data_IF_801853942870
#
_entry.id   IF_801853942870
#
_cell.length_a   1.000
_cell.length_b   1.000
_cell.length_c   1.000
_cell.angle_alpha   90.00
_cell.angle_beta   90.00
_cell.angle_gamma   90.00
#
_symmetry.space_group_name_H-M   'P 1'
#
loop_
_entity.id
_entity.type
_entity.pdbx_description
1 polymer ?
#
# COMPACT_ATOMS: atom_id res chain seq x y z
N UNK A 1 76.52 -0.25 -5.81
CA UNK A 1 76.26 -1.37 -7.07
C UNK A 1 74.97 -2.08 -7.47
N UNK A 2 74.61 -2.38 -8.58
CA UNK A 2 73.37 -1.87 -9.22
C UNK A 2 72.90 -2.89 -9.14
N UNK A 3 71.43 -3.41 -9.11
CA UNK A 3 70.63 -4.51 -9.49
C UNK A 3 69.14 -3.76 -10.38
N UNK A 4 68.92 -3.93 -12.07
CA UNK A 4 67.83 -3.63 -12.31
C UNK A 4 67.09 -4.93 -12.22
N UNK A 5 65.71 -4.90 -12.30
CA UNK A 5 64.35 -6.02 -12.52
C UNK A 5 63.74 -5.36 -13.78
N UNK A 6 63.38 -6.29 -14.26
CA UNK A 6 62.75 -5.71 -15.53
C UNK A 6 61.33 -5.70 -15.32
N UNK A 7 60.68 -4.92 -16.73
CA UNK A 7 59.14 -4.88 -17.36
C UNK A 7 58.85 -6.30 -17.50
N UNK A 8 57.80 -6.31 -16.90
CA UNK A 8 56.84 -7.87 -17.85
C UNK A 8 55.64 -6.67 -18.16
N UNK A 9 55.32 -6.00 -19.27
CA UNK A 9 54.37 -6.09 -20.13
C UNK A 9 53.62 -6.94 -20.68
N UNK A 10 52.29 -7.21 -21.07
CA UNK A 10 51.36 -7.57 -21.33
C UNK A 10 49.69 -8.31 -21.01
N UNK A 11 48.99 -7.84 -21.47
CA UNK A 11 48.12 -7.72 -22.89
C UNK A 11 46.86 -7.41 -22.75
N UNK A 12 46.21 -6.70 -23.46
CA UNK A 12 44.83 -6.82 -23.97
C UNK A 12 43.90 -7.60 -23.72
N UNK A 13 42.93 -6.74 -23.18
CA UNK A 13 41.15 -7.67 -23.17
C UNK A 13 40.13 -6.26 -23.05
N UNK A 14 40.15 -5.42 -24.30
CA UNK A 14 38.88 -5.24 -24.39
C UNK A 14 38.03 -6.11 -24.69
N UNK A 15 36.86 -5.71 -23.63
CA UNK A 15 35.74 -6.25 -23.33
C UNK A 15 34.40 -5.91 -23.30
N UNK A 16 33.92 -5.20 -24.15
CA UNK A 16 32.88 -4.26 -24.03
C UNK A 16 31.62 -5.39 -24.09
N UNK A 17 31.12 -4.68 -22.44
CA UNK A 17 30.03 -5.29 -22.22
C UNK A 17 29.22 -4.38 -22.26
N UNK A 18 27.71 -4.34 -23.54
CA UNK A 18 26.81 -3.64 -23.11
C UNK A 18 26.11 -3.52 -21.50
N UNK A 19 26.31 -2.43 -21.04
CA UNK A 19 25.46 -2.25 -19.70
C UNK A 19 24.05 -1.92 -20.64
N UNK A 20 23.26 -3.63 -20.57
CA UNK A 20 21.99 -3.32 -20.84
C UNK A 20 21.50 -2.96 -19.42
N UNK A 21 21.42 -1.43 -19.52
CA UNK A 21 20.43 -0.97 -18.72
C UNK A 21 18.99 -1.27 -19.00
N UNK A 22 18.37 -1.98 -18.73
CA UNK A 22 17.10 -2.75 -18.40
C UNK A 22 16.58 -1.74 -17.47
N UNK A 23 16.11 -0.48 -18.20
CA UNK A 23 15.04 0.51 -17.21
C UNK A 23 14.14 -0.58 -16.70
N UNK A 24 14.36 -0.89 -15.53
CA UNK A 24 12.68 -1.09 -14.98
C UNK A 24 12.09 -0.04 -14.93
N UNK A 25 11.44 0.16 -15.27
CA UNK A 25 10.01 0.85 -14.98
C UNK A 25 9.27 0.56 -13.57
N UNK A 26 10.12 1.22 -12.80
CA UNK A 26 9.67 1.24 -11.45
C UNK A 26 7.95 1.94 -11.76
N UNK A 27 6.87 1.60 -12.07
CA UNK A 27 5.33 1.63 -12.16
C UNK A 27 5.70 1.45 -10.10
N UNK A 28 6.35 3.04 -9.39
CA UNK A 28 5.95 3.24 -7.78
C UNK A 28 4.79 2.78 -7.94
N UNK A 29 4.32 1.73 -7.01
CA UNK A 29 3.17 1.84 -6.70
C UNK A 29 2.86 2.60 -5.63
N UNK A 30 1.50 3.33 -5.57
CA UNK A 30 1.55 4.04 -3.96
C UNK A 30 1.80 2.72 -2.68
N UNK A 31 2.80 3.55 -1.95
CA UNK A 31 2.51 2.72 -0.82
C UNK A 31 1.75 2.02 -0.35
N UNK A 32 1.59 0.54 0.53
CA UNK A 32 0.89 0.25 1.20
C UNK A 32 0.03 1.22 2.46
N UNK A 33 -0.86 1.55 2.36
CA UNK A 33 -1.79 2.00 3.78
C UNK A 33 -1.59 1.24 4.84
N UNK A 34 -1.32 1.46 6.38
CA UNK A 34 -1.52 0.33 7.53
C UNK A 34 -2.24 2.09 8.76
N UNK A 35 -2.84 1.46 9.44
CA UNK A 35 -3.50 2.27 10.44
C UNK A 35 -4.21 1.02 11.66
N UNK A 36 -3.34 1.61 12.30
CA UNK A 36 -3.32 1.02 13.97
C UNK A 36 -4.33 1.47 14.36
N UNK A 37 -5.14 0.42 15.23
CA UNK A 37 -6.51 0.91 16.14
C UNK A 37 -5.95 1.51 17.52
N UNK A 38 -6.74 2.83 17.61
CA UNK A 38 -6.28 2.73 19.46
C UNK A 38 -5.64 2.43 20.66
N UNK A 39 -6.19 1.03 20.33
CA UNK A 39 -5.93 0.17 21.69
C UNK A 39 -4.34 -0.49 21.47
N UNK A 40 -4.53 -0.63 20.04
CA UNK A 40 -3.50 -1.21 19.19
C UNK A 40 -3.38 -2.51 19.18
N UNK A 41 -4.50 -2.66 19.23
CA UNK A 41 -4.71 -4.82 19.13
C UNK A 41 -5.27 -4.99 17.50
N UNK A 42 -5.60 -3.72 16.74
CA UNK A 42 -5.83 -4.48 15.37
C UNK A 42 -4.99 -3.10 14.34
N UNK A 43 -5.16 -3.74 13.25
CA UNK A 43 -4.32 -2.95 11.96
C UNK A 43 -5.40 -3.61 11.04
N UNK A 44 -5.65 -2.09 10.25
CA UNK A 44 -6.44 -2.01 9.07
C UNK A 44 -5.47 -1.74 7.95
N UNK A 45 -5.36 -2.20 7.18
CA UNK A 45 -4.64 -2.81 6.25
C UNK A 45 -5.15 -2.21 4.49
N UNK A 46 -4.45 -1.30 3.61
CA UNK A 46 -5.16 -1.18 2.28
C UNK A 46 -3.61 -1.43 1.46
N UNK A 47 -3.98 -2.88 0.43
CA UNK A 47 -3.19 -3.36 -0.30
C UNK A 47 -3.64 -2.78 -1.36
N UNK A 48 -2.59 -1.84 -2.08
CA UNK A 48 -3.45 -0.42 -3.62
C UNK A 48 -2.51 -1.67 -4.84
N UNK A 49 -3.61 -2.11 -5.35
CA UNK A 49 -3.18 -3.01 -7.09
C UNK A 49 -3.95 -1.85 -8.02
N UNK A 50 -3.18 -1.62 -9.35
CA UNK A 50 -3.10 -1.21 -10.64
C UNK A 50 -2.72 0.06 -10.67
N UNK A 51 -1.46 0.31 -10.92
CA UNK A 51 -0.90 1.10 -11.57
C UNK A 51 -0.92 1.11 -13.58
N UNK A 52 -1.26 0.33 -14.59
CA UNK A 52 -1.23 -0.31 -14.91
C UNK A 52 -2.30 -0.07 -16.62
N UNK A 53 -1.40 0.91 -17.06
CA UNK A 53 -2.46 0.88 -18.80
C UNK A 53 -3.96 1.53 -19.46
N UNK A 54 -4.98 0.42 -18.41
CA UNK A 54 -5.95 0.36 -18.44
C UNK A 54 -6.99 1.62 -18.15
N UNK A 55 -8.00 2.21 -19.34
CA UNK A 55 -7.77 3.76 -20.16
C UNK A 55 -8.62 4.25 -18.31
N UNK A 56 -9.14 3.88 -17.66
CA UNK A 56 -9.50 4.93 -16.14
C UNK A 56 -8.21 4.77 -15.14
N UNK A 57 -7.99 6.15 -15.21
CA UNK A 57 -7.28 6.49 -14.63
C UNK A 57 -8.00 6.07 -12.93
N UNK A 58 -7.59 5.38 -12.11
CA UNK A 58 -7.43 5.37 -10.41
C UNK A 58 -7.01 3.92 -9.86
N UNK A 59 -6.90 3.89 -8.63
CA UNK A 59 -5.99 3.12 -8.15
C UNK A 59 -7.00 2.10 -7.75
N UNK A 60 -6.80 0.81 -7.55
CA UNK A 60 -7.97 -0.14 -6.82
C UNK A 60 -7.03 -0.20 -5.54
N UNK A 61 -7.92 -0.53 -4.50
CA UNK A 61 -7.55 -0.95 -3.53
C UNK A 61 -8.33 -1.82 -2.63
N UNK A 62 -7.27 -3.16 -1.79
CA UNK A 62 -8.09 -3.97 -1.36
C UNK A 62 -8.07 -3.81 0.29
N UNK A 63 -9.07 -3.48 1.19
CA UNK A 63 -8.97 -3.09 2.52
C UNK A 63 -9.22 -4.38 3.50
N UNK A 64 -8.23 -4.39 4.13
CA UNK A 64 -8.06 -6.02 4.95
C UNK A 64 -8.10 -5.31 6.70
N UNK A 65 -8.78 -5.94 7.58
CA UNK A 65 -8.45 -6.02 8.99
C UNK A 65 -8.22 -6.89 9.71
N UNK A 66 -7.41 -6.94 10.68
CA UNK A 66 -6.69 -7.80 11.53
C UNK A 66 -6.48 -7.74 12.94
N UNK A 67 -6.65 -8.75 13.43
CA UNK A 67 -6.01 -8.50 15.13
C UNK A 67 -4.34 -8.76 15.11
N UNK A 68 -3.23 -7.82 15.66
CA UNK A 68 -1.84 -8.68 15.40
C UNK A 68 -1.24 -9.66 15.25
N UNK A 69 -1.89 -10.37 16.23
CA UNK A 69 -1.47 -12.06 15.66
C UNK A 69 -2.71 -12.45 15.31
N UNK A 70 -3.00 -12.17 14.19
CA UNK A 70 -4.50 -13.18 13.47
C UNK A 70 -4.50 -12.46 11.97
N UNK A 71 -5.10 -13.15 11.41
CA UNK A 71 -5.62 -13.72 9.93
C UNK A 71 -5.84 -12.15 9.26
N UNK A 72 -5.93 -11.70 8.01
CA UNK A 72 -6.15 -11.07 7.59
C UNK A 72 -8.17 -11.11 7.35
N UNK A 73 -9.33 -10.69 7.66
CA UNK A 73 -10.36 -10.55 6.89
C UNK A 73 -10.47 -9.23 6.15
N UNK A 74 -11.03 -9.74 5.27
CA UNK A 74 -11.27 -8.61 3.83
C UNK A 74 -12.59 -7.82 4.38
N UNK A 75 -12.02 -6.39 4.76
CA UNK A 75 -13.39 -5.27 4.57
C UNK A 75 -14.13 -4.67 3.17
N UNK A 76 -13.07 -4.90 2.01
CA UNK A 76 -13.88 -3.86 1.30
C UNK A 76 -13.11 -4.07 -0.17
N UNK A 77 -13.25 -4.41 -1.19
CA UNK A 77 -12.75 -3.89 -2.77
C UNK A 77 -13.12 -3.10 -2.82
N UNK A 78 -12.59 -1.86 -3.37
CA UNK A 78 -12.14 -0.36 -3.79
C UNK A 78 -11.79 0.20 -4.87
N UNK A 79 -12.76 0.28 -6.08
CA UNK A 79 -12.10 0.83 -7.66
C UNK A 79 -12.06 2.21 -7.81
N UNK A 80 -11.13 2.52 -9.39
CA UNK A 80 -11.37 4.00 -9.41
C UNK A 80 -11.02 5.06 -8.35
N UNK A 81 -10.56 5.00 -7.29
CA UNK A 81 -9.69 5.47 -5.85
C UNK A 81 -9.41 6.74 -6.84
N UNK A 82 -9.37 7.67 -6.56
CA UNK A 82 -8.66 9.07 -6.75
C UNK A 82 -8.07 9.47 -5.42
N UNK A 83 -8.76 9.42 -3.91
CA UNK A 83 -8.15 9.53 -2.77
C UNK A 83 -8.26 8.73 -1.90
N UNK A 84 -7.90 8.35 -1.15
CA UNK A 84 -8.53 7.19 -0.33
C UNK A 84 -7.73 8.05 1.42
N UNK A 85 -8.88 7.96 2.32
CA UNK A 85 -8.84 8.08 3.81
C UNK A 85 -9.58 7.11 4.58
N UNK A 86 -8.51 6.89 5.34
CA UNK A 86 -9.02 5.67 6.63
C UNK A 86 -8.68 6.12 7.91
N UNK A 87 -9.64 6.27 8.84
CA UNK A 87 -9.97 6.56 10.02
C UNK A 87 -10.25 5.88 11.24
N UNK A 88 -9.71 5.29 12.85
CA UNK A 88 -10.56 4.71 13.42
C UNK A 88 -11.19 5.96 14.31
N UNK A 89 -12.95 6.10 14.04
CA UNK A 89 -13.64 7.25 14.88
C UNK A 89 -14.08 6.73 16.22
N UNK A 90 -13.77 5.44 16.65
CA UNK A 90 -14.28 4.96 18.03
C UNK A 90 -13.56 3.28 17.68
N UNK A 91 -13.20 2.58 18.99
CA UNK A 91 -12.44 1.64 19.44
C UNK A 91 -12.92 0.29 18.24
N UNK A 92 -14.01 0.31 17.88
CA UNK A 92 -14.53 -0.85 16.84
C UNK A 92 -15.35 0.20 15.73
N UNK A 93 -15.32 1.13 15.41
CA UNK A 93 -16.15 2.09 14.46
C UNK A 93 -14.88 2.62 13.65
N UNK A 94 -14.40 2.08 11.93
CA UNK A 94 -13.98 2.46 11.16
C UNK A 94 -14.82 3.11 9.87
N UNK A 95 -13.96 4.53 9.83
CA UNK A 95 -14.55 5.08 8.63
C UNK A 95 -13.76 4.99 6.93
N UNK A 96 -14.31 5.24 6.28
CA UNK A 96 -13.82 4.78 4.93
C UNK A 96 -14.04 5.68 3.98
N UNK A 97 -13.04 6.42 3.71
CA UNK A 97 -13.49 7.87 2.71
C UNK A 97 -12.78 7.63 1.22
N UNK A 98 -13.51 6.95 0.55
CA UNK A 98 -12.90 6.68 -1.05
C UNK A 98 -13.39 7.87 -2.19
N UNK A 99 -12.50 8.77 -2.37
CA UNK A 99 -13.21 9.91 -3.17
C UNK A 99 -13.57 8.81 -4.96
N UNK A 100 -13.89 9.31 -5.94
CA UNK A 100 -14.25 8.20 -7.17
C UNK A 100 -14.66 7.40 -7.19
N UNK A 101 -14.48 6.50 -6.08
CA UNK A 101 -14.91 5.26 -6.19
C UNK A 101 -16.59 4.47 -6.02
N UNK A 102 -17.19 4.11 -6.61
CA UNK A 102 -18.57 3.67 -6.49
C UNK A 102 -18.75 3.68 -4.46
N UNK A 103 -20.18 4.14 -4.34
CA UNK A 103 -19.94 4.19 -3.32
C UNK A 103 -20.60 2.84 -2.23
N UNK A 104 -19.58 2.71 -1.61
CA UNK A 104 -20.12 1.22 -0.49
C UNK A 104 -21.02 1.79 0.96
N UNK A 105 -21.93 0.69 0.87
CA UNK A 105 -22.73 0.65 2.18
C UNK A 105 -22.15 0.43 3.49
N UNK A 106 -22.87 0.77 4.34
CA UNK A 106 -22.45 0.88 6.07
C UNK A 106 -22.45 -0.56 6.24
N UNK A 107 -21.59 -1.46 6.63
CA UNK A 107 -21.41 -2.69 7.35
C UNK A 107 -20.70 -3.08 8.32
N UNK A 108 -20.91 -4.19 8.83
CA UNK A 108 -20.62 -5.05 10.12
C UNK A 108 -19.66 -6.19 9.76
N UNK A 109 -18.22 -6.07 10.20
CA UNK A 109 -17.41 -7.07 9.92
C UNK A 109 -16.51 -7.68 11.44
N UNK A 110 -17.13 -9.06 10.65
CA UNK A 110 -15.98 -9.83 11.97
C UNK A 110 -15.13 -9.88 11.58
N UNK A 111 -13.95 -9.86 12.89
CA UNK A 111 -12.64 -10.27 12.62
C UNK A 111 -12.53 -11.68 14.10
N UNK A 112 -11.67 -12.41 13.25
CA UNK A 112 -11.61 -13.16 14.57
C UNK A 112 -10.25 -13.73 15.11
N UNK A 113 -10.67 -13.21 16.73
CA UNK A 113 -9.29 -13.48 17.29
C UNK A 113 -8.63 -14.17 18.33
N UNK A 114 -7.32 -14.77 19.14
CA UNK A 114 -7.39 -15.37 20.27
C UNK A 114 -8.88 -15.59 21.24
N UNK A 115 -9.11 -14.32 21.72
CA UNK A 115 -10.20 -14.22 22.55
C UNK A 115 -11.71 -14.67 21.90
N UNK A 116 -11.61 -14.69 20.79
CA UNK A 116 -12.90 -15.07 20.28
C UNK A 116 -13.48 -13.99 18.82
N UNK A 117 -14.50 -14.47 18.24
CA UNK A 117 -14.53 -13.18 17.13
C UNK A 117 -14.97 -11.90 17.62
N UNK A 118 -14.72 -10.85 17.21
CA UNK A 118 -14.92 -9.49 17.47
C UNK A 118 -15.59 -8.76 16.17
N UNK A 119 -16.73 -8.05 16.63
CA UNK A 119 -17.38 -6.85 15.49
C UNK A 119 -16.79 -5.57 15.31
N UNK A 120 -17.19 -5.38 13.91
CA UNK A 120 -16.07 -4.16 13.87
C UNK A 120 -17.75 -3.00 12.75
N UNK A 121 -17.96 -1.80 12.99
CA UNK A 121 -18.79 -1.44 12.45
C UNK A 121 -17.57 -0.70 11.67
N UNK A 122 -18.77 -0.20 10.05
CA UNK A 122 -17.61 0.27 9.29
C UNK A 122 -18.69 0.92 8.39
N UNK A 123 -18.42 2.08 8.42
CA UNK A 123 -19.03 3.39 7.63
C UNK A 123 -18.49 3.98 6.38
N UNK A 124 -19.12 4.12 5.50
CA UNK A 124 -18.73 4.57 4.22
C UNK A 124 -19.41 6.63 4.05
N UNK A 125 -18.27 7.30 3.80
CA UNK A 125 -18.71 8.58 3.69
C UNK A 125 -17.45 9.19 3.74
N UNK A 126 -17.34 10.27 3.09
CA UNK A 126 -16.12 11.25 3.07
C UNK A 126 -16.71 12.52 3.99
N UNK A 127 -16.07 13.22 4.98
CA UNK A 127 -16.40 14.23 5.22
C UNK A 127 -16.43 15.47 4.62
N UNK A 128 -17.78 15.99 4.98
CA UNK A 128 -17.73 17.11 4.00
C UNK A 128 -16.61 18.02 4.21
N UNK A 129 -15.68 18.26 3.05
CA UNK A 129 -14.93 19.14 2.55
C UNK A 129 -15.28 20.74 3.48
N UNK A 130 -14.59 20.94 4.55
CA UNK A 130 -14.61 22.16 5.33
C UNK A 130 -14.14 23.25 4.15
N UNK A 131 -15.40 24.21 4.01
CA UNK A 131 -14.90 25.40 2.88
C UNK A 131 -14.02 25.73 3.11
N UNK A 132 -13.22 25.76 1.74
CA UNK A 132 -11.39 26.07 1.79
C UNK A 132 -11.72 27.79 1.63
N UNK A 133 -11.55 28.11 3.14
CA UNK A 133 -11.46 29.69 3.59
C UNK A 133 -11.91 30.27 3.92
N UNK A 134 -10.82 30.87 4.92
CA UNK A 134 -10.66 31.59 6.09
C UNK A 134 -9.54 32.75 5.77
#
# INVERSE_FOLDING_TARGET
MPRFRRLRLLRFGLGAAPALLLSACIVSQPEDMSLQSPDGQFVLEADFSGGGITLVPGLSAELSLRHRDGEPTQVATLDAIRQLELAWTEPRTLRICAQGAEPAQDQTVTVDTPQGPADFQVSYGCPARPPAGG
#
